data_IF_764011392580
#
_entry.id   IF_764011392580
#
_cell.length_a   1.000
_cell.length_b   1.000
_cell.length_c   1.000
_cell.angle_alpha   90.00
_cell.angle_beta   90.00
_cell.angle_gamma   90.00
#
_symmetry.space_group_name_H-M   'P 1'
#
loop_
_entity.id
_entity.type
_entity.pdbx_description
1 polymer ?
#
# COMPACT_ATOMS: atom_id res chain seq x y z
N UNK A 1 54.75 -24.85 -96.19
CA UNK A 1 54.95 -23.18 -95.06
C UNK A 1 53.53 -23.23 -94.84
N UNK A 2 52.36 -23.89 -94.67
CA UNK A 2 50.66 -23.16 -94.66
C UNK A 2 50.46 -23.32 -92.95
N UNK A 3 51.60 -24.07 -92.71
CA UNK A 3 50.87 -24.80 -91.11
C UNK A 3 51.25 -24.01 -89.95
N UNK A 4 52.55 -23.34 -89.94
CA UNK A 4 52.84 -22.90 -88.90
C UNK A 4 52.16 -20.87 -89.12
N UNK A 5 51.54 -20.66 -89.69
CA UNK A 5 50.68 -19.42 -90.77
C UNK A 5 49.15 -19.48 -89.76
N UNK A 6 49.11 -20.26 -89.74
CA UNK A 6 47.45 -20.33 -89.48
C UNK A 6 47.47 -21.31 -87.98
N UNK A 7 48.27 -21.38 -87.61
CA UNK A 7 48.24 -21.59 -85.92
C UNK A 7 48.64 -20.24 -85.29
N UNK A 8 49.36 -19.39 -85.73
CA UNK A 8 49.57 -18.41 -85.61
C UNK A 8 48.74 -17.21 -85.35
N UNK A 9 47.49 -17.09 -86.59
CA UNK A 9 46.65 -16.60 -86.71
C UNK A 9 45.35 -17.25 -85.67
N UNK A 10 45.36 -18.78 -85.82
CA UNK A 10 44.41 -18.68 -84.57
C UNK A 10 44.45 -18.50 -83.33
N UNK A 11 46.03 -18.07 -82.76
CA UNK A 11 46.82 -17.55 -81.43
C UNK A 11 46.28 -16.20 -81.21
N UNK A 12 46.45 -15.37 -82.32
CA UNK A 12 46.41 -14.04 -82.25
C UNK A 12 44.80 -14.21 -82.46
N UNK A 13 44.00 -14.79 -82.88
CA UNK A 13 42.06 -14.65 -82.62
C UNK A 13 41.82 -15.42 -81.37
N UNK A 14 42.19 -16.56 -80.73
CA UNK A 14 41.76 -16.73 -79.48
C UNK A 14 42.10 -15.62 -78.30
N UNK A 15 43.56 -14.82 -78.61
CA UNK A 15 44.42 -13.82 -77.89
C UNK A 15 43.35 -12.65 -77.59
N UNK A 16 42.64 -12.36 -78.81
CA UNK A 16 41.70 -10.99 -79.04
C UNK A 16 40.19 -11.49 -78.63
N UNK A 17 39.53 -12.69 -79.47
CA UNK A 17 38.58 -12.89 -78.21
C UNK A 17 38.83 -13.27 -76.83
N UNK A 18 39.56 -12.94 -76.45
CA UNK A 18 39.89 -13.33 -74.92
C UNK A 18 40.07 -12.13 -74.38
N UNK A 19 40.55 -10.87 -74.92
CA UNK A 19 40.37 -9.58 -74.46
C UNK A 19 39.52 -8.83 -74.64
N UNK A 20 38.51 -9.10 -76.08
CA UNK A 20 37.75 -9.07 -76.00
C UNK A 20 36.27 -8.98 -74.60
N UNK A 21 36.51 -10.64 -74.55
CA UNK A 21 35.89 -10.93 -73.23
C UNK A 21 35.66 -10.20 -71.65
N UNK A 22 37.55 -10.18 -71.65
CA UNK A 22 38.11 -9.47 -70.58
C UNK A 22 37.68 -7.93 -70.72
N UNK A 23 37.62 -7.07 -71.55
CA UNK A 23 37.17 -5.73 -71.59
C UNK A 23 35.30 -5.49 -71.28
N UNK A 24 34.71 -7.04 -71.90
CA UNK A 24 33.59 -6.83 -71.41
C UNK A 24 32.93 -7.21 -70.18
N UNK A 25 34.01 -8.26 -69.31
CA UNK A 25 33.23 -8.24 -68.08
C UNK A 25 33.94 -7.11 -67.18
N UNK A 26 34.64 -6.27 -67.67
CA UNK A 26 35.37 -5.21 -66.77
C UNK A 26 34.11 -3.80 -66.83
N UNK A 27 33.45 -3.45 -68.22
CA UNK A 27 32.59 -2.65 -68.71
C UNK A 27 31.40 -3.42 -67.66
N UNK A 28 30.90 -4.89 -67.59
CA UNK A 28 29.96 -5.16 -66.77
C UNK A 28 29.87 -4.86 -65.30
N UNK A 29 31.23 -5.13 -64.69
CA UNK A 29 31.55 -4.78 -63.27
C UNK A 29 31.70 -3.07 -62.93
N UNK A 30 31.81 -2.53 -63.91
CA UNK A 30 31.77 -1.11 -63.46
C UNK A 30 30.81 -0.96 -63.14
N UNK A 31 29.72 -0.81 -64.38
CA UNK A 31 28.13 -0.84 -64.59
C UNK A 31 27.37 -1.18 -62.89
N UNK A 32 27.56 -2.39 -62.69
CA UNK A 32 27.64 -3.49 -61.20
C UNK A 32 27.50 -2.10 -59.70
N UNK A 33 28.92 -1.59 -59.84
CA UNK A 33 29.52 -0.71 -59.02
C UNK A 33 28.80 0.34 -59.07
N UNK A 34 28.27 1.54 -59.71
CA UNK A 34 27.58 2.30 -60.03
C UNK A 34 26.16 2.30 -59.55
N UNK A 35 25.29 1.08 -59.97
CA UNK A 35 23.84 0.92 -59.39
C UNK A 35 23.96 0.81 -57.55
N UNK A 36 25.24 0.18 -57.05
CA UNK A 36 26.05 -0.29 -55.88
C UNK A 36 25.88 0.90 -55.01
N UNK A 37 26.50 1.62 -55.68
CA UNK A 37 26.65 3.20 -54.95
C UNK A 37 25.49 4.07 -54.91
N UNK A 38 24.72 4.01 -55.77
CA UNK A 38 23.12 4.87 -55.84
C UNK A 38 22.40 4.17 -54.91
N UNK A 39 22.53 3.13 -54.84
CA UNK A 39 21.51 2.23 -53.82
C UNK A 39 22.06 2.38 -52.38
N UNK A 40 23.30 2.19 -52.44
CA UNK A 40 23.95 3.17 -50.94
C UNK A 40 23.77 3.90 -50.14
N UNK A 41 23.86 5.11 -51.23
CA UNK A 41 23.22 6.22 -51.09
C UNK A 41 22.03 6.57 -50.54
N UNK A 42 21.05 6.15 -51.65
CA UNK A 42 19.35 6.04 -50.94
C UNK A 42 19.10 5.10 -49.90
N UNK A 43 19.77 3.99 -49.51
CA UNK A 43 19.65 3.65 -48.10
C UNK A 43 19.93 4.70 -46.89
N UNK A 44 21.08 5.08 -47.17
CA UNK A 44 21.41 6.12 -46.45
C UNK A 44 21.03 7.46 -45.88
N UNK A 45 20.21 8.02 -46.85
CA UNK A 45 19.47 9.04 -47.34
C UNK A 45 17.76 9.13 -46.14
N UNK A 46 17.39 7.29 -46.40
CA UNK A 46 16.61 7.09 -45.95
C UNK A 46 16.53 6.72 -44.26
N UNK A 47 17.41 6.24 -43.85
CA UNK A 47 17.75 6.05 -42.26
C UNK A 47 18.20 7.29 -41.64
N UNK A 48 18.77 8.17 -42.38
CA UNK A 48 19.16 9.39 -41.95
C UNK A 48 18.10 10.42 -41.77
N UNK A 49 16.61 10.51 -42.47
CA UNK A 49 15.37 10.86 -42.91
C UNK A 49 14.70 10.42 -41.05
N UNK A 50 14.74 9.20 -41.11
CA UNK A 50 13.94 8.38 -39.99
C UNK A 50 14.62 8.28 -38.90
N UNK A 51 15.78 8.55 -38.51
CA UNK A 51 16.11 8.76 -37.20
C UNK A 51 16.57 10.25 -37.22
N UNK A 52 15.72 11.32 -37.79
CA UNK A 52 15.55 12.68 -37.74
C UNK A 52 14.35 12.73 -37.47
N UNK A 53 13.59 12.31 -37.77
CA UNK A 53 12.20 12.05 -38.21
C UNK A 53 11.81 11.05 -36.02
N UNK A 54 12.53 9.93 -35.63
CA UNK A 54 12.69 9.38 -34.70
C UNK A 54 12.72 10.57 -33.15
N UNK A 55 14.08 11.31 -33.31
CA UNK A 55 14.88 12.12 -32.73
C UNK A 55 13.71 13.62 -32.43
N UNK A 56 13.04 13.69 -33.57
CA UNK A 56 12.12 15.20 -33.11
C UNK A 56 10.91 14.63 -32.59
N UNK A 57 10.17 13.79 -32.80
CA UNK A 57 8.88 13.00 -31.66
C UNK A 57 9.55 12.44 -30.39
N UNK A 58 10.58 11.89 -30.22
CA UNK A 58 11.04 11.87 -28.97
C UNK A 58 11.15 12.83 -28.15
N UNK A 59 11.76 13.84 -28.64
CA UNK A 59 12.51 15.53 -27.77
C UNK A 59 11.03 15.49 -27.87
N UNK A 60 9.66 16.11 -28.84
CA UNK A 60 8.59 16.45 -28.55
C UNK A 60 8.01 15.43 -27.03
N UNK A 61 8.03 14.40 -26.96
CA UNK A 61 7.33 13.62 -25.93
C UNK A 61 7.79 13.64 -24.46
N UNK A 62 9.44 13.79 -24.34
CA UNK A 62 10.25 14.41 -23.18
C UNK A 62 9.76 15.82 -22.72
N UNK A 63 9.46 16.74 -23.64
CA UNK A 63 8.97 17.65 -23.34
C UNK A 63 7.38 18.23 -22.91
N UNK A 64 6.59 17.03 -23.42
CA UNK A 64 5.24 17.06 -23.30
C UNK A 64 5.12 15.96 -21.78
N UNK A 65 6.47 15.31 -21.25
CA UNK A 65 6.13 14.60 -20.00
C UNK A 65 7.44 14.70 -19.27
N UNK A 66 7.63 16.14 -18.58
CA UNK A 66 9.10 16.13 -17.54
C UNK A 66 9.42 15.14 -16.39
N UNK A 67 10.66 14.34 -16.43
CA UNK A 67 10.69 13.42 -15.56
C UNK A 67 10.53 14.09 -14.33
N UNK A 68 9.44 13.56 -13.28
CA UNK A 68 9.19 13.21 -12.05
C UNK A 68 10.17 13.36 -11.30
N UNK A 69 10.95 14.67 -10.83
CA UNK A 69 12.00 14.67 -9.62
C UNK A 69 11.56 14.26 -8.20
N UNK A 70 11.32 13.36 -8.10
CA UNK A 70 11.27 13.12 -6.29
C UNK A 70 12.27 13.80 -5.87
N UNK A 71 11.95 14.81 -5.05
CA UNK A 71 12.43 15.73 -3.94
C UNK A 71 12.20 15.09 -2.46
N UNK A 72 13.64 14.60 -1.90
CA UNK A 72 13.68 13.92 -0.55
C UNK A 72 14.04 14.89 -0.02
N UNK A 73 12.88 15.60 0.64
CA UNK A 73 13.21 16.47 1.53
C UNK A 73 13.89 16.10 3.18
N UNK A 74 14.77 16.00 3.45
CA UNK A 74 15.22 15.42 4.62
C UNK A 74 15.31 17.16 5.62
N UNK A 75 14.07 17.49 5.93
CA UNK A 75 14.42 18.19 7.00
C UNK A 75 14.99 17.80 9.10
N UNK A 76 16.20 18.08 8.88
CA UNK A 76 16.71 18.18 10.47
C UNK A 76 15.94 19.05 11.03
N UNK A 77 15.37 19.03 12.05
CA UNK A 77 14.73 19.80 12.85
C UNK A 77 15.63 19.86 14.19
N UNK A 78 16.37 21.12 14.70
CA UNK A 78 17.87 21.09 15.90
C UNK A 78 16.33 21.79 16.56
N UNK A 79 16.57 21.16 17.78
CA UNK A 79 15.71 21.79 18.68
C UNK A 79 16.10 22.66 19.79
N UNK A 80 17.41 22.41 19.57
CA UNK A 80 17.80 23.69 21.12
C UNK A 80 19.28 23.81 20.35
N UNK A 81 19.40 25.62 20.63
CA UNK A 81 20.52 25.94 19.97
C UNK A 81 20.26 27.39 19.35
N UNK A 82 21.15 28.17 19.14
CA UNK A 82 20.83 29.74 18.70
C UNK A 82 20.43 29.89 17.75
N UNK A 83 20.04 28.84 16.71
CA UNK A 83 19.90 28.49 15.33
C UNK A 83 18.30 27.57 14.96
N UNK A 84 17.89 27.52 16.10
CA UNK A 84 16.39 27.36 16.86
C UNK A 84 15.30 28.43 15.90
N UNK A 85 14.66 28.07 15.31
CA UNK A 85 13.15 28.67 14.46
C UNK A 85 12.65 29.15 15.67
N UNK A 86 12.41 28.40 16.81
CA UNK A 86 11.96 28.96 18.00
C UNK A 86 12.64 30.06 19.29
N UNK A 87 12.13 31.53 19.29
CA UNK A 87 12.80 32.43 20.16
C UNK A 87 12.76 31.49 21.79
N UNK A 88 13.65 32.29 22.52
CA UNK A 88 13.81 31.42 24.12
C UNK A 88 12.54 32.04 25.06
N UNK A 89 12.15 32.67 24.51
CA UNK A 89 10.90 33.17 25.08
C UNK A 89 9.39 31.99 24.61
N UNK A 90 9.37 31.94 23.54
CA UNK A 90 8.03 31.21 22.85
C UNK A 90 8.79 29.53 23.60
N UNK A 91 10.02 29.19 23.43
CA UNK A 91 10.06 28.41 24.92
C UNK A 91 9.41 28.03 25.81
N UNK A 92 10.34 29.18 26.46
CA UNK A 92 9.45 29.48 28.07
C UNK A 92 8.17 29.68 28.18
N UNK A 93 7.22 30.14 27.03
CA UNK A 93 5.80 30.85 27.17
C UNK A 93 5.66 28.84 27.16
N UNK A 94 5.90 28.02 26.03
CA UNK A 94 5.04 26.75 25.66
C UNK A 94 5.60 25.88 27.14
N UNK A 95 6.44 26.34 27.63
CA UNK A 95 6.72 25.47 29.37
C UNK A 95 5.67 25.78 30.07
N UNK A 96 5.75 27.18 30.59
CA UNK A 96 4.74 27.54 31.25
C UNK A 96 3.18 27.16 30.48
N UNK A 97 2.73 27.63 29.35
CA UNK A 97 1.44 26.92 29.39
C UNK A 97 1.39 25.34 29.37
N UNK A 98 2.16 24.73 29.29
CA UNK A 98 2.49 23.00 29.89
C UNK A 98 2.52 22.63 31.31
N UNK A 99 2.69 23.90 32.20
CA UNK A 99 2.61 23.53 33.76
C UNK A 99 1.44 24.38 34.13
N UNK A 100 0.45 25.09 33.33
CA UNK A 100 -0.56 25.37 33.59
C UNK A 100 -1.59 24.94 33.47
N UNK A 101 -1.24 23.59 32.38
CA UNK A 101 -2.38 22.93 32.02
C UNK A 101 -2.20 21.82 32.87
N UNK A 102 -1.53 21.15 33.65
CA UNK A 102 -1.30 20.12 34.53
C UNK A 102 -2.43 20.46 35.63
N UNK A 103 -2.95 21.16 36.21
CA UNK A 103 -4.21 21.19 37.35
C UNK A 103 -5.35 20.61 36.76
N UNK A 104 -5.67 21.13 34.72
CA UNK A 104 -6.90 20.74 34.11
C UNK A 104 -6.96 19.74 33.93
N UNK A 105 -5.25 18.70 34.10
CA UNK A 105 -5.79 17.53 33.83
C UNK A 105 -6.24 16.41 35.08
N UNK A 106 -5.62 17.01 36.03
CA UNK A 106 -6.68 16.45 37.74
C UNK A 106 -8.35 17.07 37.73
N UNK A 107 -8.66 17.73 37.48
CA UNK A 107 -10.11 18.46 37.26
C UNK A 107 -10.63 17.65 35.96
N UNK A 108 -10.15 16.52 35.18
CA UNK A 108 -10.58 15.64 34.16
C UNK A 108 -12.27 14.95 34.92
N UNK A 109 -13.10 15.46 34.33
CA UNK A 109 -14.44 14.84 35.01
C UNK A 109 -14.59 13.65 34.38
N UNK A 110 -15.16 12.86 35.41
CA UNK A 110 -14.81 11.52 35.95
C UNK A 110 -15.94 10.93 34.58
N UNK A 111 -16.55 11.57 33.77
CA UNK A 111 -17.37 11.36 32.66
C UNK A 111 -16.94 10.73 31.31
N UNK A 112 -15.48 11.42 31.04
CA UNK A 112 -14.74 11.59 29.97
C UNK A 112 -14.15 10.13 30.17
N UNK A 113 -14.05 9.44 31.83
CA UNK A 113 -13.51 8.18 32.06
C UNK A 113 -14.83 6.64 32.21
N UNK A 114 -15.75 7.44 32.13
CA UNK A 114 -17.31 6.38 31.95
C UNK A 114 -17.01 5.88 31.00
N UNK A 115 -17.11 6.46 29.51
CA UNK A 115 -16.83 5.35 28.50
C UNK A 115 -16.09 4.28 28.04
N UNK A 116 -14.70 4.25 28.86
CA UNK A 116 -13.76 3.03 29.21
C UNK A 116 -14.35 1.92 30.10
N UNK A 117 -15.03 2.71 31.60
CA UNK A 117 -15.85 1.73 32.36
C UNK A 117 -16.64 1.12 32.06
N UNK A 118 -17.88 1.95 31.15
CA UNK A 118 -19.16 1.60 30.53
C UNK A 118 -18.81 0.23 29.39
N UNK A 119 -17.78 0.51 28.27
CA UNK A 119 -17.26 -0.18 27.48
C UNK A 119 -17.06 -1.44 28.13
N UNK A 120 -15.59 -1.63 29.37
CA UNK A 120 -15.47 -2.56 29.93
C UNK A 120 -16.87 -3.57 30.76
N UNK A 121 -17.26 -2.58 31.19
CA UNK A 121 -18.37 -3.60 31.74
C UNK A 121 -19.51 -4.26 30.90
N UNK A 122 -19.71 -3.51 29.69
CA UNK A 122 -20.64 -4.25 28.46
C UNK A 122 -19.69 -5.56 28.09
N UNK A 123 -18.38 -5.23 28.08
CA UNK A 123 -17.39 -6.33 27.26
C UNK A 123 -17.75 -7.78 28.39
N UNK A 124 -17.46 -7.44 29.80
CA UNK A 124 -17.58 -8.31 30.83
C UNK A 124 -19.15 -9.01 30.87
N UNK A 125 -20.36 -8.49 31.01
CA UNK A 125 -21.61 -9.16 30.63
C UNK A 125 -21.71 -9.95 28.97
N UNK A 126 -21.40 -9.14 28.33
CA UNK A 126 -21.34 -10.17 26.81
C UNK A 126 -20.81 -11.20 26.73
N UNK A 127 -19.46 -11.54 27.24
CA UNK A 127 -18.69 -12.52 27.63
C UNK A 127 -19.49 -13.49 28.52
N UNK A 128 -20.17 -13.18 29.78
CA UNK A 128 -21.25 -13.31 30.65
C UNK A 128 -21.80 -14.76 30.08
N UNK A 129 -22.66 -13.23 29.27
CA UNK A 129 -23.82 -13.90 28.48
C UNK A 129 -23.45 -14.67 27.42
N UNK A 130 -22.35 -14.58 26.59
CA UNK A 130 -22.17 -15.73 26.19
C UNK A 130 -21.35 -16.84 25.98
N UNK A 131 -20.99 -17.41 26.86
CA UNK A 131 -20.89 -18.06 28.03
C UNK A 131 -21.65 -19.23 28.51
N UNK A 132 -22.76 -18.80 28.82
CA UNK A 132 -24.11 -19.13 29.77
C UNK A 132 -24.74 -19.88 28.39
N UNK A 133 -25.07 -18.56 27.11
CA UNK A 133 -26.10 -18.94 26.35
C UNK A 133 -25.25 -20.37 25.56
N UNK A 134 -23.90 -20.36 25.09
CA UNK A 134 -23.13 -21.35 24.55
C UNK A 134 -22.73 -22.67 25.29
N UNK A 135 -22.75 -22.00 26.64
CA UNK A 135 -22.84 -23.54 27.59
C UNK A 135 -23.77 -24.38 27.85
N UNK A 136 -25.21 -23.68 27.82
CA UNK A 136 -26.14 -23.91 27.58
C UNK A 136 -26.32 -24.74 26.03
N UNK A 137 -25.79 -24.52 25.01
CA UNK A 137 -26.34 -25.02 23.61
C UNK A 137 -25.60 -26.72 23.90
N UNK A 138 -24.32 -26.20 24.42
CA UNK A 138 -23.38 -27.55 24.50
C UNK A 138 -23.93 -28.89 24.84
N UNK A 139 -24.82 -28.37 26.05
CA UNK A 139 -24.81 -29.92 26.46
C UNK A 139 -26.35 -30.20 25.79
N UNK A 140 -27.59 -29.59 24.61
CA UNK A 140 -28.77 -30.12 24.81
C UNK A 140 -28.57 -29.70 23.02
N UNK A 141 -27.88 -29.28 22.75
CA UNK A 141 -27.54 -28.98 20.87
C UNK A 141 -29.24 -27.84 20.66
N UNK A 142 -29.17 -27.54 21.48
CA UNK A 142 -31.11 -26.32 21.75
C UNK A 142 -30.79 -25.28 22.95
N UNK A 143 -30.87 -24.21 22.30
CA UNK A 143 -31.09 -23.08 23.67
C UNK A 143 -32.45 -23.38 24.39
N UNK A 144 -31.94 -23.45 25.59
CA UNK A 144 -33.79 -23.80 26.74
C UNK A 144 -34.44 -22.42 26.10
N UNK A 145 -35.88 -23.19 26.13
CA UNK A 145 -36.87 -22.19 25.97
C UNK A 145 -36.83 -21.25 26.99
N UNK A 146 -36.72 -21.43 28.15
CA UNK A 146 -36.22 -20.55 29.08
C UNK A 146 -35.78 -19.26 29.02
N UNK A 147 -33.89 -19.30 28.35
CA UNK A 147 -33.66 -18.30 27.67
C UNK A 147 -33.54 -17.56 27.11
N UNK A 148 -34.44 -18.36 25.96
CA UNK A 148 -34.82 -17.83 24.74
C UNK A 148 -36.04 -16.78 25.26
N UNK A 149 -37.12 -17.06 26.06
CA UNK A 149 -38.09 -16.18 26.44
C UNK A 149 -37.64 -15.18 27.35
N UNK A 150 -36.95 -15.21 28.10
CA UNK A 150 -35.89 -14.12 29.11
C UNK A 150 -34.92 -13.46 27.80
N UNK A 151 -34.77 -13.74 27.07
CA UNK A 151 -34.23 -12.76 26.10
C UNK A 151 -35.36 -12.12 25.50
N UNK A 152 -36.13 -12.56 25.11
CA UNK A 152 -37.28 -11.67 24.41
C UNK A 152 -38.11 -10.67 25.19
N UNK A 153 -38.33 -11.09 26.32
CA UNK A 153 -39.09 -10.52 27.62
C UNK A 153 -37.97 -8.96 28.13
N UNK A 154 -36.78 -8.91 28.07
CA UNK A 154 -35.73 -8.34 27.78
C UNK A 154 -35.34 -7.19 26.59
N UNK A 155 -35.75 -7.49 25.38
CA UNK A 155 -36.12 -6.90 24.39
C UNK A 155 -36.78 -6.10 23.81
N UNK A 156 -37.92 -6.64 24.93
CA UNK A 156 -39.41 -5.83 24.72
C UNK A 156 -39.33 -4.92 25.74
N UNK A 157 -38.27 -4.67 26.85
CA UNK A 157 -38.79 -3.86 27.81
C UNK A 157 -39.67 -4.11 28.37
N UNK A 158 -39.98 -5.23 29.06
CA UNK A 158 -41.04 -5.77 29.48
C UNK A 158 -41.12 -5.17 31.28
N UNK A 159 -41.74 -4.09 31.64
CA UNK A 159 -42.13 -3.90 32.83
C UNK A 159 -41.89 -4.87 34.06
N UNK A 160 -42.76 -6.26 33.81
CA UNK A 160 -43.13 -7.01 34.90
C UNK A 160 -41.60 -8.08 34.66
N UNK A 161 -40.81 -8.34 33.97
CA UNK A 161 -39.67 -9.19 33.61
C UNK A 161 -38.78 -8.12 34.99
N UNK A 162 -38.69 -6.51 34.74
CA UNK A 162 -37.50 -5.79 35.22
C UNK A 162 -38.39 -5.89 37.03
N UNK A 163 -39.40 -5.77 37.23
CA UNK A 163 -39.99 -5.90 38.62
C UNK A 163 -39.90 -7.12 39.03
N UNK A 164 -39.59 -7.91 38.24
CA UNK A 164 -38.95 -9.77 38.99
C UNK A 164 -37.42 -9.57 39.12
N UNK A 165 -36.76 -9.25 38.28
CA UNK A 165 -35.31 -8.65 38.29
C UNK A 165 -35.33 -8.30 39.74
N UNK A 166 -35.92 -7.05 39.59
CA UNK A 166 -35.33 -6.12 40.97
C UNK A 166 -36.04 -6.41 42.41
N UNK A 167 -36.98 -7.67 42.27
CA UNK A 167 -37.39 -8.83 43.52
C UNK A 167 -36.40 -9.54 43.83
N UNK A 168 -36.09 -10.14 42.98
CA UNK A 168 -34.44 -11.04 42.97
C UNK A 168 -33.41 -10.34 43.39
N UNK A 169 -32.89 -8.88 43.08
CA UNK A 169 -32.21 -8.22 44.02
C UNK A 169 -32.09 -8.05 45.19
N UNK A 170 -33.21 -7.71 45.30
CA UNK A 170 -33.20 -7.46 46.71
C UNK A 170 -33.49 -8.84 47.75
N UNK A 171 -33.68 -9.38 47.38
CA UNK A 171 -34.06 -10.75 47.83
C UNK A 171 -32.59 -11.42 47.86
N UNK A 172 -31.49 -11.60 47.10
CA UNK A 172 -30.47 -11.86 47.51
C UNK A 172 -29.65 -10.27 48.02
N UNK A 173 -29.81 -8.98 48.11
CA UNK A 173 -29.38 -8.16 49.45
C UNK A 173 -29.54 -8.26 50.42
N UNK A 174 -30.40 -8.86 50.92
CA UNK A 174 -31.54 -9.09 52.35
C UNK A 174 -31.04 -10.72 52.48
N UNK A 175 -30.09 -11.56 51.76
CA UNK A 175 -29.68 -12.89 52.47
C UNK A 175 -27.98 -12.10 52.51
N UNK A 176 -27.96 -11.68 51.83
CA UNK A 176 -26.27 -10.89 51.98
C UNK A 176 -26.00 -10.06 53.44
N UNK A 177 -26.82 -9.24 53.13
CA UNK A 177 -27.10 -8.63 54.68
C UNK A 177 -26.93 -9.34 55.93
N UNK A 178 -27.99 -10.60 55.87
CA UNK A 178 -27.76 -11.67 56.96
C UNK A 178 -26.55 -12.41 57.01
N UNK A 179 -26.16 -12.81 55.99
CA UNK A 179 -24.81 -13.58 56.27
C UNK A 179 -23.72 -12.52 57.12
N UNK A 180 -24.07 -11.40 56.55
CA UNK A 180 -22.86 -9.95 57.46
C UNK A 180 -23.23 -9.71 58.73
N UNK A 181 -24.56 -10.28 59.01
CA UNK A 181 -25.01 -9.67 60.70
C UNK A 181 -24.41 -11.18 61.34
N UNK A 182 -24.33 -12.17 61.00
CA UNK A 182 -24.07 -13.52 61.27
C UNK A 182 -22.55 -13.45 61.43
N UNK A 183 -22.00 -13.04 60.68
CA UNK A 183 -20.75 -12.81 60.82
C UNK A 183 -19.71 -12.04 61.77
N UNK A 184 -20.77 -11.10 61.77
CA UNK A 184 -20.65 -10.28 63.15
C UNK A 184 -21.05 -10.62 64.23
N UNK A 185 -22.16 -10.84 64.25
CA UNK A 185 -22.27 -11.42 65.81
C UNK A 185 -21.78 -12.21 66.15
N UNK A 186 -20.76 -13.44 65.19
CA UNK A 186 -19.95 -14.59 65.90
C UNK A 186 -18.23 -13.96 66.44
N UNK A 187 -18.16 -12.64 65.23
CA UNK A 187 -17.22 -12.02 65.98
C UNK A 187 -17.01 -11.00 67.21
N UNK A 188 -18.51 -11.34 67.87
CA UNK A 188 -18.57 -10.45 68.86
C UNK A 188 -18.65 -11.83 70.16
N UNK A 189 -19.49 -12.80 69.82
CA UNK A 189 -19.20 -14.11 70.99
C UNK A 189 -17.81 -14.57 70.58
N UNK A 190 -16.90 -14.31 70.31
CA UNK A 190 -15.14 -14.92 70.38
C UNK A 190 -14.52 -13.62 71.35
#
# INVERSE_FOLDING_TARGET
MANNEEILLNLMQNVSDELEHIEKKISDLERSKEKDDELFEKQRNLLAGNLNATNTMLSKVLAENPPIVNHTHHTQYTVFGKDTPFSSKMLLILIASLLLLIPLIKYVPPYMNERSTIAKERDDYKLFYEYVFYRNFEADQSIPKDLQQMLKDIKADDTTYTNYVNRLSRKYENYLKKEDLKAQIKKLEE
#
